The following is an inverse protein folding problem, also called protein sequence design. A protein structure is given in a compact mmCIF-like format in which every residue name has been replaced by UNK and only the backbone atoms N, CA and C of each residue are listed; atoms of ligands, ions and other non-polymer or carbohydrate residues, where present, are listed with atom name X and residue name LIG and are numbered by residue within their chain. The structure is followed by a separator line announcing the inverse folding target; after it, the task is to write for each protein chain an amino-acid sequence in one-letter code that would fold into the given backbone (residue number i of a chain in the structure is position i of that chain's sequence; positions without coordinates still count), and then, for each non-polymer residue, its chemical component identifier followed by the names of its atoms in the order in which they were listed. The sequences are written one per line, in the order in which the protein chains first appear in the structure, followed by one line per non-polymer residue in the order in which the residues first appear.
data_IF_388868432253
#
_entry.id   IF_388868432253
#
_cell.length_a   1.000
_cell.length_b   1.000
_cell.length_c   1.000
_cell.angle_alpha   90.00
_cell.angle_beta   90.00
_cell.angle_gamma   90.00
#
_symmetry.space_group_name_H-M   'P 1'
#
loop_
_entity.id
_entity.type
_entity.pdbx_description
1 polymer ?
#
# COMPACT_ATOMS: atom_id res chain seq x y z
N UNK A 1 9.80 -2.16 -16.40
CA UNK A 1 8.77 -1.32 -16.47
C UNK A 1 7.73 -1.81 -16.19
N UNK A 2 7.36 -2.41 -17.63
CA UNK A 2 6.38 -3.74 -17.58
C UNK A 2 6.15 -4.76 -16.52
N UNK A 3 6.86 -5.66 -16.54
CA UNK A 3 6.87 -6.46 -14.66
C UNK A 3 6.54 -5.67 -13.84
N UNK A 4 6.91 -4.71 -13.29
CA UNK A 4 6.19 -4.08 -12.32
C UNK A 4 5.07 -3.54 -12.17
N UNK A 5 4.58 -3.13 -13.51
CA UNK A 5 3.03 -2.50 -13.58
C UNK A 5 2.14 -4.01 -13.52
N UNK A 6 2.83 -5.24 -14.37
CA UNK A 6 1.79 -6.41 -13.82
C UNK A 6 1.87 -6.95 -12.76
N UNK A 7 2.83 -6.40 -11.88
CA UNK A 7 3.08 -7.22 -10.65
C UNK A 7 1.52 -6.18 -9.44
N UNK A 8 1.99 -4.52 -9.82
CA UNK A 8 0.93 -3.81 -9.26
C UNK A 8 -0.56 -4.10 -9.43
N UNK A 9 -1.27 -4.65 -11.00
CA UNK A 9 -1.94 -4.15 -11.05
C UNK A 9 -2.70 -5.85 -10.98
N UNK A 10 -1.68 -6.80 -10.90
CA UNK A 10 -2.39 -8.05 -9.82
C UNK A 10 -2.62 -7.81 -8.22
N UNK A 11 -2.32 -7.13 -7.95
CA UNK A 11 -2.26 -6.92 -6.45
C UNK A 11 -3.68 -6.19 -6.51
N UNK A 12 -3.78 -5.44 -7.26
CA UNK A 12 -5.17 -4.45 -7.15
C UNK A 12 -6.05 -5.26 -7.58
N UNK A 13 -6.04 -5.95 -8.36
CA UNK A 13 -7.18 -7.12 -9.07
C UNK A 13 -7.41 -7.98 -7.89
N UNK A 14 -6.68 -8.36 -7.02
CA UNK A 14 -6.92 -9.16 -6.00
C UNK A 14 -7.22 -8.11 -4.38
N UNK A 15 -6.75 -7.05 -4.43
CA UNK A 15 -7.85 -6.00 -3.41
C UNK A 15 -8.92 -5.96 -3.75
N UNK A 16 -9.36 -5.55 -4.92
CA UNK A 16 -10.50 -5.23 -5.45
C UNK A 16 -11.58 -6.46 -4.91
N UNK A 17 -10.86 -7.77 -6.13
CA UNK A 17 -11.51 -9.07 -5.37
C UNK A 17 -12.18 -9.39 -4.36
N UNK A 18 -11.40 -8.84 -3.13
CA UNK A 18 -11.57 -9.32 -1.70
C UNK A 18 -12.15 -8.39 -1.27
N UNK A 19 -12.06 -7.27 -1.22
CA UNK A 19 -12.98 -5.84 -1.17
C UNK A 19 -14.49 -6.11 -1.47
N UNK A 20 -14.70 -6.49 -3.03
CA UNK A 20 -16.21 -6.60 -3.33
C UNK A 20 -17.08 -7.75 -3.21
N UNK A 21 -15.64 -9.05 -2.95
CA UNK A 21 -16.68 -10.66 -3.01
C UNK A 21 -16.50 -11.18 -1.65
N UNK A 22 -15.12 -10.62 -0.47
CA UNK A 22 -14.49 -11.30 0.23
C UNK A 22 -15.05 -10.62 1.05
N UNK A 23 -15.16 -9.32 2.00
CA UNK A 23 -15.34 -8.44 2.58
C UNK A 23 -16.84 -7.69 2.67
N UNK A 24 -17.24 -8.05 1.06
CA UNK A 24 -18.22 -6.99 0.46
C UNK A 24 -18.91 -5.70 0.90
N UNK A 25 -17.80 -5.12 0.89
CA UNK A 25 -17.64 -3.74 1.36
C UNK A 25 -18.71 -2.74 0.73
N UNK A 26 -18.91 -1.35 1.67
CA UNK A 26 -19.26 -0.81 0.80
C UNK A 26 -18.93 0.64 0.26
N UNK A 27 -19.41 1.27 -0.39
CA UNK A 27 -18.29 2.58 -1.15
C UNK A 27 -17.26 2.72 -0.17
N UNK A 28 -17.89 3.47 1.38
CA UNK A 28 -17.07 3.88 2.25
C UNK A 28 -16.21 3.35 2.76
N UNK A 29 -16.05 1.99 2.63
CA UNK A 29 -15.17 0.99 3.27
C UNK A 29 -14.41 0.45 2.36
N UNK A 30 -14.78 0.39 1.06
CA UNK A 30 -13.84 0.74 0.13
C UNK A 30 -12.98 1.15 -0.66
N UNK A 31 -13.77 2.45 -0.23
CA UNK A 31 -12.78 3.64 -0.69
C UNK A 31 -11.54 3.86 0.19
N UNK A 32 -12.27 3.69 1.91
CA UNK A 32 -10.71 3.73 2.97
C UNK A 32 -9.04 2.68 2.67
N UNK A 33 -10.07 1.12 2.40
CA UNK A 33 -9.07 0.47 2.20
C UNK A 33 -8.63 0.92 1.09
N UNK A 34 -9.08 1.31 0.00
CA UNK A 34 -7.83 1.09 -1.38
C UNK A 34 -7.48 2.27 -1.48
N UNK A 35 -7.62 3.19 -0.80
CA UNK A 35 -6.56 4.34 -0.53
C UNK A 35 -5.27 4.07 0.37
N UNK A 36 -5.96 3.30 1.58
CA UNK A 36 -4.73 2.50 2.35
C UNK A 36 -3.80 1.74 1.95
N UNK A 37 -4.22 1.03 1.17
CA UNK A 37 -3.52 0.10 0.15
C UNK A 37 -2.52 0.70 -0.82
N UNK A 38 -3.36 1.16 -1.79
CA UNK A 38 -2.38 2.23 -2.94
C UNK A 38 -1.45 2.88 -2.55
N UNK A 39 -1.71 3.67 -1.61
CA UNK A 39 -0.49 5.07 -0.69
C UNK A 39 0.21 4.04 -0.64
N UNK A 40 0.26 2.85 0.59
CA UNK A 40 0.88 1.98 1.01
C UNK A 40 1.88 1.45 0.27
N UNK A 41 1.69 0.64 -0.95
CA UNK A 41 2.24 -0.29 -1.86
C UNK A 41 3.04 0.92 -2.45
N UNK A 42 2.78 2.14 -2.83
CA UNK A 42 3.65 3.34 -3.36
C UNK A 42 4.70 3.61 -2.66
N UNK A 43 4.34 3.89 -1.17
CA UNK A 43 5.52 4.15 -0.65
C UNK A 43 6.56 2.75 -0.65
N UNK A 44 6.07 1.47 -0.61
CA UNK A 44 6.61 0.36 -0.52
C UNK A 44 7.80 0.28 -1.95
N UNK A 45 6.96 0.73 -3.12
CA UNK A 45 7.54 0.61 -4.41
C UNK A 45 8.77 1.17 -4.43
N UNK A 46 8.77 2.93 -3.79
CA UNK A 46 9.78 3.76 -4.04
C UNK A 46 10.73 3.83 -3.22
N UNK A 47 10.53 2.49 -2.09
CA UNK A 47 11.94 2.19 -1.00
C UNK A 47 12.44 0.87 -1.81
N UNK A 48 11.38 -0.11 -2.65
CA UNK A 48 12.19 -0.78 -2.92
C UNK A 48 13.01 -1.07 -4.26
N UNK A 49 11.96 -0.44 -5.12
CA UNK A 49 12.66 0.65 -6.59
C UNK A 49 13.80 1.35 -6.58
N UNK A 50 14.04 2.03 -4.96
CA UNK A 50 15.19 2.93 -5.39
C UNK A 50 16.53 2.23 -5.75
N UNK A 51 16.81 1.33 -5.31
CA UNK A 51 18.21 0.81 -5.02
C UNK A 51 17.89 -0.77 -6.45
N UNK A 52 19.02 -0.50 -7.00
CA UNK A 52 19.63 -2.17 -7.71
C UNK A 52 19.95 -3.27 -7.18
N UNK A 53 20.09 -3.11 -6.02
CA UNK A 53 20.59 -3.98 -5.01
C UNK A 53 19.78 -4.23 -4.06
N UNK A 54 19.92 -5.42 -3.32
CA UNK A 54 18.62 -5.69 -2.04
C UNK A 54 18.20 -4.67 -1.37
N UNK A 55 16.96 -4.33 -1.10
CA UNK A 55 16.00 -2.56 -0.38
C UNK A 55 17.24 -2.60 1.18
N UNK A 56 17.53 -3.72 2.32
CA UNK A 56 17.80 -3.88 3.36
C UNK A 56 19.35 -3.68 3.21
N UNK A 57 20.28 -3.16 2.15
CA UNK A 57 21.85 -3.00 2.18
C UNK A 57 22.04 -1.74 1.95
N UNK A 58 21.15 -0.90 1.56
CA UNK A 58 21.05 0.19 1.48
C UNK A 58 20.00 1.38 2.71
N UNK A 59 20.43 1.96 3.04
CA UNK A 59 19.85 3.00 3.51
C UNK A 59 19.03 4.26 3.19
N UNK A 60 17.68 4.60 3.54
CA UNK A 60 17.25 5.84 2.47
C UNK A 60 18.21 7.14 3.01
N UNK A 61 18.70 8.12 2.19
CA UNK A 61 18.58 9.80 2.90
C UNK A 61 17.36 9.99 4.21
N UNK A 62 17.93 10.71 5.04
CA UNK A 62 16.98 10.76 6.11
C UNK A 62 15.92 11.70 5.14
N UNK A 63 15.98 12.17 4.62
CA UNK A 63 15.03 13.46 3.99
C UNK A 63 13.70 12.33 3.08
N UNK A 64 14.52 11.18 2.58
CA UNK A 64 13.24 10.20 2.26
C UNK A 64 12.30 9.35 3.34
N UNK A 65 13.37 8.90 4.43
CA UNK A 65 13.20 8.24 5.21
C UNK A 65 12.09 9.31 6.24
N UNK A 66 11.96 10.19 6.37
CA UNK A 66 11.16 11.47 6.94
C UNK A 66 9.53 11.13 6.08
N UNK A 67 9.84 11.76 5.05
CA UNK A 67 8.89 11.52 3.56
C UNK A 67 8.10 10.19 4.10
N UNK A 68 8.90 9.23 3.73
CA UNK A 68 7.99 7.59 3.47
C UNK A 68 7.36 7.19 4.90
N UNK A 69 8.01 7.72 6.32
CA UNK A 69 7.41 7.40 7.52
C UNK A 69 5.87 8.94 7.72
N UNK A 70 6.15 9.92 7.59
CA UNK A 70 5.33 11.22 7.48
C UNK A 70 3.93 10.58 6.86
N UNK A 71 4.16 10.02 5.22
CA UNK A 71 3.30 9.73 4.29
C UNK A 71 2.47 8.18 4.77
N UNK A 72 3.26 7.38 5.52
CA UNK A 72 2.88 6.35 5.93
C UNK A 72 1.59 6.48 7.48
N UNK A 73 1.79 7.80 8.26
CA UNK A 73 1.21 7.91 9.45
C UNK A 73 -0.20 8.72 8.76
N UNK A 74 0.19 9.15 7.64
CA UNK A 74 -0.96 10.33 7.15
C UNK A 74 -1.59 8.77 6.52
N UNK A 75 -1.50 7.77 5.74
CA UNK A 75 -2.40 6.93 5.44
C UNK A 75 -3.15 6.08 6.53
N UNK A 76 -2.11 6.30 7.84
CA UNK A 76 -3.05 5.13 8.88
C UNK A 76 -4.10 6.00 9.29
N UNK A 77 -4.06 7.13 9.66
CA UNK A 77 -4.24 8.11 10.83
C UNK A 77 -5.60 8.91 9.89
N UNK A 78 -5.65 9.16 8.82
CA UNK A 78 -6.28 10.19 7.90
C UNK A 78 -7.75 9.40 8.11
N UNK A 79 -7.88 8.32 8.10
CA UNK A 79 -9.39 7.56 7.84
C UNK A 79 -10.06 8.27 9.95
N UNK A 80 -8.92 8.34 10.60
CA UNK A 80 -9.14 8.30 11.98
C UNK A 80 -9.55 9.63 12.32
N UNK A 81 -9.44 10.45 11.40
CA UNK A 81 -9.43 12.07 11.87
C UNK A 81 -10.58 13.20 11.85
N UNK A 82 -11.55 12.51 12.17
CA UNK A 82 -13.20 12.09 12.46
C UNK A 82 -13.69 13.45 11.00
N UNK A 83 -13.89 14.77 11.44
CA UNK A 83 -14.44 15.93 9.94
C UNK A 83 -13.24 15.91 8.73
N UNK A 84 -12.47 15.26 9.09
CA UNK A 84 -11.65 15.43 7.59
C UNK A 84 -11.91 13.92 7.11
N UNK A 85 -12.02 12.95 7.81
CA UNK A 85 -12.12 11.76 7.48
C UNK A 85 -13.88 11.60 6.52
N UNK A 86 -14.93 12.37 7.37
CA UNK A 86 -16.12 12.36 6.79
C UNK A 86 -16.16 13.16 6.06
N UNK A 87 -15.20 14.49 5.30
CA UNK A 87 -15.43 15.12 3.83
C UNK A 87 -14.74 14.62 3.01
N UNK A 88 -13.41 13.23 3.08
CA UNK A 88 -12.87 12.62 2.25
C UNK A 88 -13.80 11.39 2.16
N UNK A 89 -15.23 11.02 2.95
CA UNK A 89 -15.92 9.94 2.69
C UNK A 89 -15.09 8.23 3.35
N UNK A 90 -14.48 9.22 4.10
CA UNK A 90 -13.44 7.61 5.27
C UNK A 90 -14.60 7.27 6.12
N UNK A 91 -14.49 5.84 5.98
CA UNK A 91 -15.24 4.94 7.16
C UNK A 91 -14.34 4.42 8.15
N UNK A 92 -14.46 3.83 9.55
CA UNK A 92 -13.67 3.04 9.93
C UNK A 92 -13.51 1.59 9.49
N UNK A 93 -12.43 1.21 9.28
CA UNK A 93 -11.71 -0.44 8.78
C UNK A 93 -12.69 -0.95 9.69
N UNK A 94 -13.28 -2.66 9.22
CA UNK A 94 -13.06 -3.46 9.83
C UNK A 94 -12.03 -4.06 10.15
N UNK A 95 -11.51 -4.71 11.68
CA UNK A 95 -10.03 -5.66 11.54
C UNK A 95 -9.96 -6.30 10.30
N UNK A 96 -10.90 -6.84 9.63
CA UNK A 96 -10.16 -7.74 8.45
C UNK A 96 -9.68 -7.15 7.40
N UNK A 97 -10.12 -5.71 7.21
CA UNK A 97 -10.10 -4.69 6.14
C UNK A 97 -8.12 -4.37 6.72
N UNK A 98 -7.67 -4.10 7.51
CA UNK A 98 -6.76 -3.52 8.60
C UNK A 98 -5.72 -4.92 7.80
N UNK A 99 -5.92 -5.97 8.37
CA UNK A 99 -5.11 -6.99 8.24
C UNK A 99 -4.73 -7.42 6.83
N UNK A 100 -5.52 -7.13 6.01
CA UNK A 100 -5.91 -7.63 4.24
C UNK A 100 -4.80 -6.76 4.01
N UNK A 101 -4.94 -5.09 4.54
CA UNK A 101 -3.96 -3.97 3.46
C UNK A 101 -2.48 -3.97 4.15
N UNK A 102 -2.26 -4.61 5.26
CA UNK A 102 -0.74 -4.98 5.66
C UNK A 102 -0.56 -6.43 4.76
N UNK A 103 -1.17 -7.18 4.78
CA UNK A 103 -0.72 -8.56 4.49
C UNK A 103 -0.38 -8.11 2.35
N UNK A 104 -1.09 -7.05 1.86
CA UNK A 104 -1.46 -6.95 0.58
C UNK A 104 -0.08 -6.19 0.56
N UNK A 105 0.08 -5.39 1.32
CA UNK A 105 1.23 -4.44 1.24
C UNK A 105 2.98 -5.23 1.21
N UNK A 106 2.85 -5.85 2.61
CA UNK A 106 3.75 -6.63 2.63
C UNK A 106 4.24 -7.88 1.25
N UNK A 107 3.03 -8.96 0.89
CA UNK A 107 3.12 -9.40 -0.17
C UNK A 107 3.91 -8.86 -1.39
N UNK A 108 3.05 -7.02 -1.46
CA UNK A 108 4.03 -6.82 -2.77
C UNK A 108 5.11 -5.87 -2.83
N UNK A 109 5.80 -5.34 -1.31
CA UNK A 109 6.88 -5.40 -1.24
C UNK A 109 7.79 -6.67 -1.64
N UNK A 110 7.53 -7.81 -1.28
CA UNK A 110 8.10 -9.03 -1.15
C UNK A 110 8.22 -9.45 -2.50
N UNK A 111 7.24 -9.68 -3.47
CA UNK A 111 7.06 -9.90 -5.08
C UNK A 111 7.74 -8.98 -5.25
N UNK A 112 7.69 -7.47 -5.49
CA UNK A 112 8.44 -6.42 -6.48
C UNK A 112 9.86 -6.80 -6.04
N UNK A 113 10.19 -7.07 -4.58
CA UNK A 113 11.83 -7.27 -4.20
C UNK A 113 12.50 -8.34 -5.23
N UNK A 114 11.29 -9.45 -5.33
CA UNK A 114 11.92 -10.95 -5.77
C UNK A 114 12.15 -10.73 -7.18
N UNK A 115 10.78 -9.45 -8.43
CA UNK A 115 11.12 -9.55 -9.72
C UNK A 115 12.09 -8.32 -9.67
N UNK A 116 12.66 -7.64 -8.80
CA UNK A 116 14.32 -6.70 -8.74
C UNK A 116 15.54 -7.85 -9.34
N UNK A 117 15.01 -8.80 -8.80
CA UNK A 117 16.03 -9.77 -8.85
C UNK A 117 16.41 -10.41 -10.27
N UNK A 118 15.38 -10.37 -10.84
CA UNK A 118 15.28 -10.81 -12.42
C UNK A 118 15.43 -9.86 -13.68
N UNK A 119 15.19 -8.74 -13.16
CA UNK A 119 14.97 -7.78 -14.13
C UNK A 119 16.81 -7.00 -14.04
N UNK A 120 17.61 -7.49 -13.19
CA UNK A 120 19.31 -7.53 -13.67
C UNK A 120 19.95 -8.42 -13.87
#
# INVERSE_FOLDING_TARGET
MVAFGLISSLFDLLTFTWLLWGLQADQATFRTAWFQVSLLTELAAVLVLRTRGPVWRSRPGELLSWALAAMSVVALALPHSGPLAAALGFAPLPWSAVVMVGAVVLAYALATEWAKRWAN
#
